data_IF_133749391888
#
_entry.id   IF_133749391888
#
_cell.length_a   1.000
_cell.length_b   1.000
_cell.length_c   1.000
_cell.angle_alpha   90.00
_cell.angle_beta   90.00
_cell.angle_gamma   90.00
#
_symmetry.space_group_name_H-M   'P 1'
#
loop_
_entity.id
_entity.type
_entity.pdbx_description
1 polymer ?
#
# COMPACT_ATOMS: atom_id res chain seq x y z
N UNK A 1 20.50 0.94 15.72
CA UNK A 1 19.64 0.10 15.49
C UNK A 1 20.49 -1.39 15.04
N UNK A 2 21.54 -1.08 14.53
CA UNK A 2 22.19 -2.36 13.92
C UNK A 2 22.95 -2.79 14.98
N UNK A 3 23.85 -2.30 15.63
CA UNK A 3 24.60 -3.01 16.81
C UNK A 3 24.16 -3.68 17.60
N UNK A 4 22.72 -3.29 18.21
CA UNK A 4 21.75 -3.91 19.37
C UNK A 4 21.10 -5.36 18.33
N UNK A 5 20.89 -5.20 16.90
CA UNK A 5 20.55 -6.37 16.02
C UNK A 5 21.32 -7.64 16.31
N UNK A 6 22.72 -7.06 15.59
CA UNK A 6 23.78 -8.25 15.90
C UNK A 6 24.32 -8.63 17.03
N UNK A 7 23.59 -8.23 18.61
CA UNK A 7 23.29 -9.02 19.72
C UNK A 7 22.03 -9.35 19.93
N UNK A 8 21.44 -9.60 18.68
CA UNK A 8 19.80 -9.80 19.02
C UNK A 8 18.47 -9.17 19.18
N UNK A 9 18.89 -8.44 19.76
CA UNK A 9 17.97 -7.08 20.17
C UNK A 9 17.71 -6.51 18.91
N UNK A 10 16.40 -6.91 18.10
CA UNK A 10 15.67 -6.52 16.69
C UNK A 10 14.84 -5.39 16.94
N UNK A 11 14.94 -4.70 18.19
CA UNK A 11 13.49 -3.92 18.44
C UNK A 11 13.80 -2.88 17.43
N UNK A 12 14.60 -2.46 17.14
CA UNK A 12 15.36 -1.00 16.64
C UNK A 12 15.05 -1.48 14.96
N UNK A 13 15.11 -2.46 14.33
CA UNK A 13 14.84 -2.67 13.10
C UNK A 13 13.44 -2.92 12.87
N UNK A 14 13.00 -3.13 13.48
CA UNK A 14 11.31 -3.83 14.00
C UNK A 14 10.56 -2.02 13.99
N UNK A 15 11.31 -1.20 14.95
CA UNK A 15 10.24 0.32 14.22
C UNK A 15 10.45 0.65 13.48
N UNK A 16 11.72 0.48 12.76
CA UNK A 16 12.09 1.40 11.51
C UNK A 16 11.58 0.81 10.49
N UNK A 17 11.16 -0.93 10.53
CA UNK A 17 10.39 -1.61 8.99
C UNK A 17 8.89 -0.77 9.49
N UNK A 18 7.96 -0.78 10.59
CA UNK A 18 6.96 -0.16 11.21
C UNK A 18 6.52 1.15 10.81
N UNK A 19 7.39 2.00 10.78
CA UNK A 19 7.49 3.57 10.43
C UNK A 19 7.22 3.74 9.21
N UNK A 20 6.74 2.92 8.47
CA UNK A 20 5.96 3.84 7.24
C UNK A 20 4.73 2.68 7.14
N UNK A 21 4.40 1.97 7.79
CA UNK A 21 3.07 1.28 8.03
C UNK A 21 1.73 2.05 8.74
N UNK A 22 1.84 3.41 8.39
CA UNK A 22 1.17 3.96 9.13
C UNK A 22 -0.25 4.09 7.83
N UNK A 23 -1.03 4.02 8.43
CA UNK A 23 -2.26 4.35 6.91
C UNK A 23 -2.24 5.59 5.94
N UNK A 24 -1.83 5.67 4.95
CA UNK A 24 -2.09 7.21 4.59
C UNK A 24 -3.44 7.78 3.78
N UNK A 25 -3.37 9.29 3.92
CA UNK A 25 -4.65 10.14 3.86
C UNK A 25 -5.20 9.61 2.28
N UNK A 26 -6.26 9.44 2.09
CA UNK A 26 -6.64 9.33 0.52
C UNK A 26 -7.36 9.87 0.09
N UNK A 27 -7.37 10.79 -1.55
CA UNK A 27 -8.06 11.60 -2.09
C UNK A 27 -9.68 11.35 -2.08
N UNK A 28 -10.41 12.59 -1.90
CA UNK A 28 -12.20 12.53 -2.00
C UNK A 28 -12.57 11.99 -3.15
N UNK A 29 -11.81 11.70 -3.94
CA UNK A 29 -12.09 11.15 -5.30
C UNK A 29 -12.29 9.64 -5.43
N UNK A 30 -11.32 8.79 -4.57
CA UNK A 30 -10.86 7.53 -4.61
C UNK A 30 -12.35 6.92 -3.41
N UNK A 31 -12.53 5.23 -4.05
CA UNK A 31 -12.72 4.59 -2.88
C UNK A 31 -11.99 3.51 -2.67
N UNK A 32 -11.81 3.02 -1.36
CA UNK A 32 -10.94 1.90 -0.87
C UNK A 32 -11.69 0.99 -0.46
N UNK A 33 -11.17 -0.52 -0.87
CA UNK A 33 -11.79 -1.50 -0.20
C UNK A 33 -10.94 -2.51 -0.16
N UNK A 34 -10.33 -3.40 0.97
CA UNK A 34 -9.67 -4.13 1.22
C UNK A 34 -10.55 -5.64 0.24
N UNK A 35 -9.89 -6.47 -0.65
CA UNK A 35 -11.09 -7.52 -0.82
C UNK A 35 -9.99 -8.50 -0.23
N UNK A 36 -9.63 -8.71 0.03
CA UNK A 36 -8.73 -9.85 0.84
C UNK A 36 -7.99 -9.46 1.90
N UNK A 37 -7.58 -10.03 2.91
CA UNK A 37 -6.74 -9.85 4.11
C UNK A 37 -5.52 -8.92 3.90
N UNK A 38 -4.73 -9.19 2.42
CA UNK A 38 -3.51 -8.80 2.06
C UNK A 38 -3.88 -8.02 0.63
N UNK A 39 -4.65 -7.43 0.04
CA UNK A 39 -5.19 -6.97 -1.35
C UNK A 39 -6.16 -5.69 -0.60
N UNK A 40 -5.80 -4.35 -1.65
CA UNK A 40 -6.62 -3.32 -1.22
C UNK A 40 -6.89 -2.87 -2.85
N UNK A 41 -8.42 -3.11 -2.93
CA UNK A 41 -8.81 -1.86 -4.55
C UNK A 41 -8.48 -0.55 -3.80
N UNK A 42 -8.38 0.15 -4.82
CA UNK A 42 -8.29 1.34 -5.28
C UNK A 42 -9.51 1.68 -6.40
N UNK A 43 -10.34 2.37 -6.39
CA UNK A 43 -11.70 2.60 -7.45
C UNK A 43 -11.84 4.29 -7.37
N UNK A 44 -11.91 4.57 -8.52
CA UNK A 44 -12.03 5.94 -8.52
C UNK A 44 -13.75 5.75 -8.18
N UNK A 45 -14.25 6.83 -7.47
CA UNK A 45 -15.78 7.44 -7.46
C UNK A 45 -16.44 7.53 -8.57
N UNK A 46 -17.45 6.89 -8.75
CA UNK A 46 -18.50 7.06 -9.80
C UNK A 46 -18.52 6.45 -10.95
N UNK A 47 -17.07 5.23 -11.03
CA UNK A 47 -17.22 4.22 -12.19
C UNK A 47 -17.03 3.17 -11.73
N UNK A 48 -18.33 2.94 -10.70
CA UNK A 48 -18.44 1.52 -10.16
C UNK A 48 -19.09 0.88 -11.79
N UNK A 49 -20.27 1.38 -12.20
CA UNK A 49 -20.45 0.31 -13.81
C UNK A 49 -19.45 0.53 -14.61
N UNK A 50 -18.39 1.30 -14.87
CA UNK A 50 -17.68 1.15 -16.08
C UNK A 50 -16.44 0.49 -16.01
N UNK A 51 -16.05 -0.30 -17.24
CA UNK A 51 -15.19 -1.33 -17.29
C UNK A 51 -13.85 0.05 -17.27
N UNK A 52 -12.41 0.05 -16.47
CA UNK A 52 -11.47 0.24 -16.09
C UNK A 52 -10.64 -0.73 -16.15
N UNK A 53 -9.04 -0.47 -16.99
CA UNK A 53 -8.03 -1.41 -16.90
C UNK A 53 -7.90 -1.41 -15.29
N UNK A 54 -6.93 -2.37 -14.46
CA UNK A 54 -6.77 -2.93 -13.06
C UNK A 54 -5.32 -2.88 -13.47
N UNK A 55 -4.68 -1.89 -12.43
CA UNK A 55 -3.24 -2.30 -12.15
C UNK A 55 -2.69 -2.47 -10.84
N UNK A 56 -2.15 -3.78 -10.83
CA UNK A 56 -1.70 -4.36 -9.75
C UNK A 56 -0.43 -4.15 -9.73
N UNK A 57 -0.42 -3.35 -8.31
CA UNK A 57 0.70 -3.01 -7.60
C UNK A 57 1.76 -4.05 -6.43
N UNK A 58 3.20 -3.93 -6.90
CA UNK A 58 3.38 -4.78 -5.79
C UNK A 58 4.46 -3.46 -5.22
N UNK A 59 4.50 -3.28 -3.61
CA UNK A 59 5.09 -2.35 -3.22
C UNK A 59 6.57 -2.69 -3.13
N UNK A 60 7.37 -1.50 -3.05
CA UNK A 60 8.88 -1.62 -3.31
C UNK A 60 9.47 -1.62 -1.62
N UNK A 61 10.81 -1.88 -1.40
CA UNK A 61 11.24 -2.13 -0.10
C UNK A 61 12.15 -3.30 -0.29
N UNK A 62 12.35 -3.66 -1.45
CA UNK A 62 13.80 -4.37 -1.31
C UNK A 62 13.56 -5.72 -0.88
N UNK A 63 11.86 -6.63 -0.42
CA UNK A 63 11.16 -7.78 -0.15
C UNK A 63 11.71 -7.50 1.52
N UNK A 64 11.72 -6.63 1.69
CA UNK A 64 12.58 -6.49 3.44
C UNK A 64 11.89 -5.74 4.09
N UNK A 65 10.62 -4.67 3.50
CA UNK A 65 10.09 -3.59 4.50
C UNK A 65 9.27 -3.27 3.64
N UNK A 66 8.62 -2.14 3.82
CA UNK A 66 7.16 -1.40 3.04
C UNK A 66 6.15 -2.62 3.43
N UNK A 67 4.89 -1.73 3.24
CA UNK A 67 3.75 -2.26 3.28
C UNK A 67 2.36 -2.32 2.21
N UNK A 68 1.33 -2.36 2.11
CA UNK A 68 0.13 -2.08 1.23
C UNK A 68 -0.65 -0.24 2.02
N UNK A 69 0.48 0.35 3.12
CA UNK A 69 -0.08 1.62 3.47
C UNK A 69 1.05 2.53 3.25
N UNK A 70 2.32 1.77 3.03
CA UNK A 70 3.44 2.64 2.43
C UNK A 70 3.38 3.23 1.12
N UNK A 71 2.77 2.20 0.04
CA UNK A 71 2.09 2.63 -1.27
C UNK A 71 0.74 3.65 -1.53
N UNK A 72 0.50 3.54 -0.45
CA UNK A 72 -1.07 4.09 -0.36
C UNK A 72 -1.38 4.93 -1.53
N UNK A 73 -0.72 6.33 -1.17
CA UNK A 73 -0.57 7.71 -1.74
C UNK A 73 -0.37 7.51 -3.05
N UNK A 74 0.71 6.51 -3.52
CA UNK A 74 0.73 6.14 -4.76
C UNK A 74 -0.39 5.65 -5.81
N UNK A 75 -0.33 4.48 -5.09
CA UNK A 75 -1.82 3.64 -5.45
C UNK A 75 -2.91 4.89 -5.27
N UNK A 76 -3.58 5.26 -4.70
CA UNK A 76 -4.65 6.69 -4.67
C UNK A 76 -4.35 7.77 -6.21
N UNK A 77 -3.08 8.30 -6.04
CA UNK A 77 -3.07 9.11 -6.69
C UNK A 77 -3.46 8.67 -8.58
N UNK A 78 -3.10 7.12 -8.77
CA UNK A 78 -2.81 5.99 -9.56
C UNK A 78 -4.70 6.59 -10.12
N UNK A 79 -5.32 5.83 -9.17
CA UNK A 79 -6.47 6.11 -9.38
C UNK A 79 -7.47 6.80 -9.00
N UNK A 80 -7.18 8.22 -8.46
CA UNK A 80 -7.73 9.33 -8.37
C UNK A 80 -7.68 9.74 -10.11
N UNK A 81 -6.59 9.49 -11.21
CA UNK A 81 -6.37 9.91 -12.28
C UNK A 81 -7.70 9.62 -13.47
N UNK A 82 -9.17 8.68 -13.10
CA UNK A 82 -9.73 8.29 -13.06
C UNK A 82 -9.81 7.39 -14.36
N UNK A 83 -8.64 6.42 -14.88
CA UNK A 83 -8.21 6.01 -15.81
C UNK A 83 -8.09 4.33 -15.59
N UNK A 84 -7.94 4.67 -14.37
CA UNK A 84 -8.15 3.00 -13.73
C UNK A 84 -8.38 2.69 -12.52
N UNK A 85 -7.96 0.86 -11.99
CA UNK A 85 -8.42 0.31 -10.96
C UNK A 85 -7.08 0.45 -10.73
N UNK A 86 -6.45 0.34 -9.01
CA UNK A 86 -5.69 -0.35 -8.68
C UNK A 86 -5.84 -1.57 -7.59
N UNK A 87 -5.12 -2.26 -7.60
CA UNK A 87 -4.92 -3.46 -6.49
C UNK A 87 -3.82 -3.54 -6.35
N UNK A 88 -3.33 -3.24 -5.22
CA UNK A 88 -2.25 -3.09 -3.76
C UNK A 88 -1.77 -4.22 -3.78
N UNK A 89 -1.14 -5.50 -3.70
CA UNK A 89 -0.79 -6.58 -2.42
C UNK A 89 0.27 -6.39 -1.65
N UNK A 90 0.00 -6.47 -0.82
CA UNK A 90 1.02 -7.11 0.89
C UNK A 90 1.36 -8.09 0.84
N UNK A 91 2.48 -8.37 -0.05
CA UNK A 91 3.11 -9.95 0.31
C UNK A 91 3.66 -9.74 1.32
N UNK A 92 4.05 -11.27 1.85
CA UNK A 92 4.86 -12.00 2.65
C UNK A 92 6.95 -11.90 2.47
#
# INVERSE_FOLDING_TARGET
>A
AILRAIDGDNKGLTAVRNARNAPPKYSDHVETKMITPNMRLYEPKGSQDQRLPVLLYLHGGGWTFGSINSCGRFCDAQAASGKMRVIALDYR
#
